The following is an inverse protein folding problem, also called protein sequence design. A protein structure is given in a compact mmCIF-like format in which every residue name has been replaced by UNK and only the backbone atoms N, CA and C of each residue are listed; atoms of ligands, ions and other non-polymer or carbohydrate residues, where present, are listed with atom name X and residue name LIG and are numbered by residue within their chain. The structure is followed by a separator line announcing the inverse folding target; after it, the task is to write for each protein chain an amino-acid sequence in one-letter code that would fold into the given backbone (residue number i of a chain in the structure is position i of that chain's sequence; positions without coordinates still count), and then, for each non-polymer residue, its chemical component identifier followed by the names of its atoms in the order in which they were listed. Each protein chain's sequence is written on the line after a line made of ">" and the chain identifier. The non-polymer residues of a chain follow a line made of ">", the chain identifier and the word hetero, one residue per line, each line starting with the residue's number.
data_IF_907111761980
#
_entry.id   IF_907111761980
#
_cell.length_a   1.000
_cell.length_b   1.000
_cell.length_c   1.000
_cell.angle_alpha   90.00
_cell.angle_beta   90.00
_cell.angle_gamma   90.00
#
_symmetry.space_group_name_H-M   'P 1'
#
loop_
_entity.id
_entity.type
_entity.pdbx_description
1 polymer ?
#
# COMPACT_ATOMS: atom_id res chain seq x y z
N UNK A 1 5.84 12.89 -17.12
CA UNK A 1 7.00 12.36 -16.45
C UNK A 1 6.41 12.31 -14.70
N UNK A 2 6.20 11.61 -14.38
CA UNK A 2 5.15 11.54 -13.12
C UNK A 2 5.99 11.61 -11.96
N UNK A 3 5.72 12.31 -10.65
CA UNK A 3 6.64 12.27 -9.81
C UNK A 3 7.06 11.28 -8.65
N UNK A 4 5.97 10.16 -8.80
CA UNK A 4 5.84 8.96 -8.00
C UNK A 4 6.76 7.95 -8.78
N UNK A 5 7.54 8.13 -10.16
CA UNK A 5 8.49 6.75 -10.85
C UNK A 5 9.68 7.09 -9.83
N UNK A 6 10.01 7.98 -9.93
CA UNK A 6 11.35 8.31 -9.14
C UNK A 6 11.62 8.06 -7.70
N UNK A 7 10.23 7.59 -6.54
CA UNK A 7 10.24 7.27 -5.40
C UNK A 7 11.49 6.36 -5.29
N UNK A 8 11.58 5.18 -5.69
CA UNK A 8 13.14 3.89 -5.61
C UNK A 8 14.22 4.78 -5.74
N UNK A 9 14.45 5.46 -7.02
CA UNK A 9 15.79 6.14 -7.04
C UNK A 9 16.04 7.40 -5.73
N UNK A 10 15.28 8.10 -6.01
CA UNK A 10 15.16 8.89 -4.60
C UNK A 10 15.56 8.19 -3.35
N UNK A 11 14.96 7.28 -2.86
CA UNK A 11 14.99 6.74 -1.69
C UNK A 11 16.27 5.61 -1.79
N UNK A 12 17.17 5.77 -2.53
CA UNK A 12 18.56 4.89 -2.99
C UNK A 12 19.18 5.90 -3.19
N UNK A 13 19.44 6.98 -3.50
CA UNK A 13 20.06 8.40 -3.34
C UNK A 13 19.88 9.27 -1.72
N UNK A 14 18.61 8.83 -1.03
CA UNK A 14 18.10 9.84 0.28
C UNK A 14 19.56 9.11 1.21
N UNK A 15 19.87 10.27 1.93
CA UNK A 15 20.37 10.52 3.47
C UNK A 15 19.57 10.85 3.95
N UNK A 16 19.17 9.90 5.48
CA UNK A 16 18.36 10.27 5.99
C UNK A 16 19.51 10.94 7.47
N UNK A 17 18.77 11.65 8.37
CA UNK A 17 19.31 12.31 9.48
C UNK A 17 19.51 11.61 10.46
N UNK A 18 18.99 10.18 10.64
CA UNK A 18 18.65 9.15 11.61
C UNK A 18 20.13 8.42 11.91
N UNK A 19 19.80 7.56 13.13
CA UNK A 19 21.11 6.67 12.68
C UNK A 19 21.05 5.08 12.05
N UNK A 20 19.73 5.22 11.89
CA UNK A 20 18.98 4.12 11.14
C UNK A 20 19.05 4.37 9.97
N UNK A 21 17.98 5.10 9.78
CA UNK A 21 18.34 6.07 8.22
C UNK A 21 19.42 5.88 7.07
N UNK A 22 20.43 6.30 7.89
CA UNK A 22 22.06 6.00 7.47
C UNK A 22 22.73 4.74 7.20
N UNK A 23 22.48 3.42 7.69
CA UNK A 23 22.90 2.23 7.77
C UNK A 23 21.80 1.26 6.44
N UNK A 24 20.80 2.07 6.68
CA UNK A 24 19.97 1.45 5.62
C UNK A 24 19.74 2.26 4.30
N UNK A 25 20.47 3.30 4.10
CA UNK A 25 20.65 4.06 2.54
C UNK A 25 21.83 3.60 1.81
N UNK A 26 21.42 2.75 0.43
CA UNK A 26 22.61 2.33 0.02
C UNK A 26 23.65 3.18 -0.12
N UNK A 27 23.51 4.26 -0.99
CA UNK A 27 24.36 5.34 -0.98
C UNK A 27 25.49 5.68 -0.18
N UNK A 28 24.77 5.40 1.55
CA UNK A 28 26.14 5.52 2.57
C UNK A 28 26.40 4.59 2.54
N UNK A 29 26.41 3.42 1.88
CA UNK A 29 27.57 2.51 2.34
C UNK A 29 28.10 2.54 1.08
N UNK A 30 27.79 3.20 -0.36
CA UNK A 30 28.86 3.71 -0.92
C UNK A 30 30.03 4.50 -0.85
N UNK A 31 29.71 5.18 -0.11
CA UNK A 31 30.16 6.50 0.59
C UNK A 31 31.29 6.19 1.44
N UNK A 32 31.00 5.21 2.32
CA UNK A 32 32.13 4.41 3.05
C UNK A 32 32.82 3.24 2.64
N UNK A 33 32.61 2.33 0.99
CA UNK A 33 33.36 2.03 -0.01
C UNK A 33 34.28 3.17 -0.37
N UNK A 34 34.10 4.18 -0.62
CA UNK A 34 34.63 5.11 -1.65
C UNK A 34 35.88 5.78 0.29
N UNK A 35 34.89 5.69 1.12
CA UNK A 35 36.51 6.39 2.19
C UNK A 35 37.34 4.93 2.18
N UNK A 36 37.05 4.09 2.50
CA UNK A 36 37.61 2.89 2.73
C UNK A 36 39.20 2.95 1.55
N UNK A 37 38.52 3.11 0.15
CA UNK A 37 39.36 2.89 -0.85
C UNK A 37 40.23 4.62 -0.70
N UNK A 38 40.02 5.74 -0.29
CA UNK A 38 40.42 6.97 -0.07
C UNK A 38 41.62 6.05 1.15
N UNK A 39 41.01 6.16 2.32
CA UNK A 39 42.14 5.16 3.33
C UNK A 39 43.34 4.81 3.02
N UNK A 40 42.81 3.50 2.23
CA UNK A 40 43.78 2.44 1.65
C UNK A 40 44.93 2.89 0.49
N UNK A 41 44.31 4.04 -0.30
CA UNK A 41 45.08 5.02 -1.48
C UNK A 41 46.07 5.69 -0.08
N UNK A 42 45.57 6.72 0.71
CA UNK A 42 46.79 7.04 1.48
C UNK A 42 47.52 5.99 2.66
N UNK A 43 47.46 4.84 2.76
CA UNK A 43 47.92 3.75 3.61
C UNK A 43 49.33 3.69 2.65
N UNK A 44 49.00 3.37 1.38
CA UNK A 44 49.75 2.99 0.18
C UNK A 44 50.82 3.99 -0.22
N UNK A 45 50.11 4.93 -0.33
CA UNK A 45 51.31 5.90 -0.55
C UNK A 45 52.32 6.83 0.84
N UNK A 46 51.72 6.63 2.23
CA UNK A 46 52.30 6.61 3.37
C UNK A 46 53.35 5.93 2.74
N UNK A 47 53.02 4.53 2.99
CA UNK A 47 53.70 3.35 3.06
C UNK A 47 55.05 3.21 1.63
N UNK A 48 54.57 4.44 0.86
CA UNK A 48 55.96 4.38 -0.06
C UNK A 48 56.84 5.66 0.13
N UNK A 49 56.76 6.12 1.09
CA UNK A 49 57.06 7.40 1.80
C UNK A 49 57.89 7.43 3.00
N UNK A 50 57.38 6.03 4.06
CA UNK A 50 57.59 6.42 5.34
C UNK A 50 58.64 4.88 5.27
N UNK A 51 58.90 3.55 4.34
CA UNK A 51 59.77 2.76 4.79
C UNK A 51 60.90 2.58 3.56
N UNK A 52 62.32 2.23 3.77
CA UNK A 52 62.82 1.92 3.11
C UNK A 52 62.83 0.77 2.09
N UNK A 53 63.23 0.53 0.72
CA UNK A 53 62.55 0.09 -0.33
C UNK A 53 62.54 -1.61 0.01
N UNK A 54 63.43 -2.08 0.54
CA UNK A 54 63.50 -3.39 1.13
C UNK A 54 61.97 -4.01 2.28
N UNK A 55 61.79 -3.09 3.15
CA UNK A 55 60.59 -3.24 4.16
C UNK A 55 59.03 -3.43 2.70
N UNK A 56 59.53 -1.97 2.45
CA UNK A 56 58.31 -1.44 1.70
C UNK A 56 58.02 -3.08 0.53
N UNK A 57 58.95 -3.27 -0.36
CA UNK A 57 58.30 -4.30 -1.18
C UNK A 57 58.15 -5.85 -0.46
N UNK A 58 58.48 -5.90 0.83
CA UNK A 58 58.11 -6.91 1.32
C UNK A 58 56.30 -7.03 1.46
N UNK A 59 55.93 -5.76 2.37
CA UNK A 59 54.61 -5.18 2.47
C UNK A 59 53.98 -4.95 1.58
N UNK A 60 54.29 -4.57 0.75
CA UNK A 60 53.38 -4.44 -0.77
C UNK A 60 53.34 -6.11 -1.61
N UNK A 61 54.30 -6.74 -1.50
CA UNK A 61 53.99 -7.82 -1.70
C UNK A 61 52.62 -8.85 -1.35
N UNK A 62 52.71 -8.86 0.20
CA UNK A 62 51.87 -10.00 0.85
C UNK A 62 50.12 -8.89 0.67
N UNK A 63 49.91 -7.86 0.28
CA UNK A 63 49.20 -6.29 0.14
C UNK A 63 48.31 -6.95 -1.41
N UNK A 64 49.27 -6.88 -2.38
CA UNK A 64 49.19 -7.48 -3.73
C UNK A 64 48.31 -8.76 -3.77
N UNK A 65 49.18 -9.95 -2.67
CA UNK A 65 48.69 -11.29 -2.77
C UNK A 65 47.37 -11.37 -2.51
N UNK A 66 46.92 -11.28 -1.29
CA UNK A 66 45.65 -10.74 -0.71
C UNK A 66 44.96 -10.45 -1.87
N UNK A 67 45.02 -9.13 -2.52
CA UNK A 67 43.91 -8.15 -3.09
C UNK A 67 43.84 -8.81 -4.56
N UNK A 68 45.06 -9.25 -5.10
CA UNK A 68 45.12 -9.97 -6.74
C UNK A 68 43.95 -11.58 -6.48
N UNK A 69 44.05 -12.35 -4.88
CA UNK A 69 42.80 -13.34 -5.02
C UNK A 69 41.55 -12.75 -5.36
N UNK A 70 40.97 -11.86 -5.19
CA UNK A 70 39.81 -10.89 -5.18
C UNK A 70 39.79 -10.55 -6.34
N UNK A 71 40.56 -10.16 -7.49
CA UNK A 71 40.86 -9.02 -8.39
C UNK A 71 40.11 -10.07 -9.86
N UNK A 72 38.15 -9.69 -10.12
CA UNK A 72 37.52 -10.39 -10.88
C UNK A 72 37.86 -9.24 -12.23
N UNK A 73 38.20 -8.33 -12.27
CA UNK A 73 38.06 -7.63 -13.50
C UNK A 73 39.55 -7.13 -14.01
N UNK A 74 40.26 -7.30 -13.83
CA UNK A 74 42.12 -7.10 -14.44
C UNK A 74 42.58 -8.78 -14.09
N UNK A 75 42.00 -9.49 -13.89
CA UNK A 75 42.88 -11.01 -13.89
C UNK A 75 43.70 -11.20 -13.18
N UNK A 76 44.39 -10.37 -11.84
CA UNK A 76 45.25 -10.04 -11.46
C UNK A 76 46.51 -8.85 -11.40
N UNK A 77 46.11 -8.38 -12.43
CA UNK A 77 47.77 -7.38 -12.82
C UNK A 77 47.70 -6.13 -12.05
N UNK A 78 46.12 -6.05 -11.17
CA UNK A 78 46.53 -4.56 -10.03
C UNK A 78 45.98 -5.01 -9.21
N UNK A 79 46.45 -4.86 -7.70
CA UNK A 79 45.46 -5.08 -6.49
C UNK A 79 44.73 -4.31 -6.16
N UNK A 80 44.41 -2.92 -7.18
CA UNK A 80 43.34 -2.27 -7.27
C UNK A 80 42.01 -2.96 -7.85
N UNK A 81 41.76 -3.75 -8.76
CA UNK A 81 40.85 -4.59 -9.47
C UNK A 81 40.12 -5.25 -7.79
N UNK A 82 41.36 -5.90 -7.06
CA UNK A 82 40.29 -6.48 -5.74
C UNK A 82 39.45 -6.03 -5.63
N UNK A 83 39.53 -4.60 -5.27
CA UNK A 83 38.88 -3.35 -3.95
C UNK A 83 37.86 -3.47 -4.87
N UNK A 84 38.01 -3.19 -6.19
CA UNK A 84 36.66 -2.60 -7.40
C UNK A 84 35.67 -3.83 -7.72
N UNK A 85 36.54 -5.45 -7.71
CA UNK A 85 35.42 -6.37 -7.29
C UNK A 85 34.62 -6.24 -5.87
N UNK A 86 35.30 -6.23 -4.70
CA UNK A 86 34.97 -6.29 -3.29
C UNK A 86 33.24 -5.30 -3.52
N UNK A 87 33.55 -4.10 -3.82
CA UNK A 87 32.73 -2.70 -3.60
C UNK A 87 31.73 -3.04 -4.98
N UNK A 88 31.77 -3.62 -5.93
CA UNK A 88 30.73 -4.20 -7.25
C UNK A 88 30.15 -5.34 -6.09
N UNK A 89 30.34 -6.46 -5.62
CA UNK A 89 29.38 -7.44 -5.24
C UNK A 89 28.57 -6.57 -4.21
N UNK A 90 29.26 -5.44 -3.45
CA UNK A 90 28.71 -4.99 -2.09
C UNK A 90 27.68 -4.50 -2.59
N UNK A 91 28.36 -3.16 -3.64
CA UNK A 91 27.02 -2.29 -3.67
C UNK A 91 26.04 -3.30 -4.51
N UNK A 92 26.28 -3.61 -5.36
CA UNK A 92 24.86 -4.47 -6.13
C UNK A 92 23.97 -5.83 -5.12
N UNK A 93 24.71 -6.31 -4.28
CA UNK A 93 24.13 -7.10 -3.12
C UNK A 93 23.27 -6.42 -2.35
N UNK A 94 23.66 -5.19 -1.58
CA UNK A 94 22.66 -3.94 -0.95
C UNK A 94 21.67 -3.47 -1.87
N UNK A 95 21.89 -3.02 -3.33
CA UNK A 95 21.05 -2.19 -4.01
C UNK A 95 19.76 -3.42 -4.20
N UNK A 96 19.99 -4.90 -4.93
CA UNK A 96 19.21 -5.83 -4.66
C UNK A 96 18.64 -6.30 -3.67
N UNK A 97 19.48 -6.18 -2.36
CA UNK A 97 18.39 -6.55 -0.79
C UNK A 97 17.39 -5.31 -0.71
N UNK A 98 17.47 -4.16 -0.89
CA UNK A 98 16.51 -2.81 -1.00
C UNK A 98 15.38 -2.85 -2.07
N UNK A 99 15.81 -4.09 -3.14
CA UNK A 99 15.04 -3.76 -4.58
C UNK A 99 14.19 -5.09 -3.68
N UNK A 100 14.03 -5.57 -3.54
CA UNK A 100 13.40 -7.22 -2.91
C UNK A 100 12.78 -6.53 -1.55
N UNK A 101 13.00 -6.38 -0.90
CA UNK A 101 12.25 -5.61 0.16
C UNK A 101 11.52 -4.80 -0.28
N UNK A 102 12.02 -3.90 -1.11
CA UNK A 102 10.42 -2.63 -1.59
C UNK A 102 9.45 -3.39 -2.36
N UNK A 103 10.15 -4.47 -3.79
CA UNK A 103 9.07 -5.38 -4.34
C UNK A 103 7.87 -6.08 -3.12
N UNK A 104 8.49 -6.53 -1.47
CA UNK A 104 7.64 -7.16 -0.73
C UNK A 104 6.91 -6.00 0.05
N UNK A 105 6.80 -4.88 -0.41
CA UNK A 105 5.97 -4.05 0.10
C UNK A 105 4.50 -3.44 -0.89
N UNK A 106 4.03 -4.75 -1.44
CA UNK A 106 2.77 -4.91 -2.17
C UNK A 106 2.06 -6.10 -2.28
N UNK A 107 0.73 -6.50 -1.97
CA UNK A 107 0.40 -5.19 -1.66
C UNK A 107 0.20 -4.90 -0.60
N UNK A 108 -0.33 -3.21 -0.54
CA UNK A 108 0.16 -2.52 0.53
C UNK A 108 -1.20 -3.01 1.80
N UNK A 109 -2.53 -3.62 1.15
CA UNK A 109 -3.67 -4.38 2.58
C UNK A 109 -2.18 -5.18 3.36
N UNK A 110 -1.81 -6.17 2.80
CA UNK A 110 -1.00 -6.97 3.08
C UNK A 110 -0.31 -7.28 4.21
N UNK A 111 0.86 -5.59 4.13
CA UNK A 111 2.18 -5.60 4.84
C UNK A 111 2.45 -4.51 5.22
N UNK A 112 3.38 -4.41 6.87
CA UNK A 112 3.00 -3.65 7.71
C UNK A 112 4.21 -2.35 7.75
N UNK A 113 4.64 -1.72 8.13
CA UNK A 113 5.54 -0.79 7.92
C UNK A 113 7.21 -1.18 7.32
N UNK A 114 7.42 -0.05 6.40
CA UNK A 114 8.80 -0.42 5.90
C UNK A 114 9.82 -0.52 6.96
N UNK A 115 10.73 -1.38 7.13
CA UNK A 115 11.90 -1.13 8.26
C UNK A 115 13.34 -1.00 7.35
N UNK A 116 12.87 -1.02 5.77
CA UNK A 116 14.64 -1.55 5.16
C UNK A 116 14.49 0.40 4.14
N UNK A 117 13.63 1.29 4.91
CA UNK A 117 14.04 2.29 4.52
C UNK A 117 13.87 3.84 5.53
N UNK A 118 14.09 4.73 5.31
CA UNK A 118 13.91 6.09 6.37
C UNK A 118 12.46 6.16 6.73
N UNK A 119 11.86 5.77 5.79
CA UNK A 119 10.11 7.10 5.86
C UNK A 119 9.40 5.15 5.57
N UNK A 120 8.80 4.82 6.70
CA UNK A 120 8.28 4.01 6.96
C UNK A 120 6.89 3.60 6.22
N UNK A 121 6.67 4.54 5.45
CA UNK A 121 5.37 4.87 4.84
C UNK A 121 5.42 4.50 3.84
N UNK A 122 6.63 4.29 2.75
CA UNK A 122 7.01 3.88 2.05
C UNK A 122 6.28 2.41 1.26
N UNK A 123 5.52 2.39 0.11
CA UNK A 123 4.86 1.32 -0.39
C UNK A 123 5.18 1.30 -1.54
N UNK A 124 5.36 -0.01 -2.31
CA UNK A 124 5.14 -0.04 -3.78
C UNK A 124 3.68 0.13 -3.99
N UNK A 125 2.71 0.67 -4.27
CA UNK A 125 1.33 0.60 -4.42
C UNK A 125 0.54 2.18 -4.57
N UNK A 126 0.51 2.20 -5.96
CA UNK A 126 -0.80 3.54 -5.97
C UNK A 126 -1.88 2.98 -5.81
N UNK A 127 -2.61 4.29 -5.81
CA UNK A 127 -4.34 3.92 -5.61
C UNK A 127 -5.02 5.50 -6.25
N UNK A 128 -5.90 4.45 -7.40
CA UNK A 128 -7.04 5.41 -8.16
C UNK A 128 -8.54 5.01 -7.68
N UNK A 129 -8.98 5.87 -7.38
CA UNK A 129 -10.30 5.99 -6.95
C UNK A 129 -11.27 6.83 -8.13
N UNK A 130 -12.62 5.60 -8.40
CA UNK A 130 -13.19 6.75 -9.77
C UNK A 130 -14.61 5.65 -9.67
N UNK A 131 -15.70 6.84 -10.04
CA UNK A 131 -17.02 7.01 -10.03
C UNK A 131 -17.09 6.17 -11.36
N UNK A 132 -17.50 5.95 -11.75
CA UNK A 132 -18.11 4.54 -12.93
C UNK A 132 -19.85 4.49 -12.72
N UNK A 133 -20.30 5.27 -14.12
CA UNK A 133 -21.51 4.69 -14.60
C UNK A 133 -21.76 3.58 -14.61
N UNK A 134 -23.31 2.88 -13.59
CA UNK A 134 -23.52 1.24 -14.14
C UNK A 134 -23.89 1.13 -15.53
N UNK A 135 -24.77 2.35 -16.38
CA UNK A 135 -25.22 2.73 -17.65
C UNK A 135 -23.61 2.30 -18.42
N UNK A 136 -22.67 2.39 -18.50
CA UNK A 136 -21.46 1.97 -19.40
C UNK A 136 -21.04 0.43 -19.08
N UNK A 137 -20.98 -0.69 -19.80
CA UNK A 137 -21.43 -1.79 -19.72
C UNK A 137 -19.61 -2.10 -19.39
N UNK A 138 -19.55 -3.08 -18.06
CA UNK A 138 -18.73 -3.31 -17.35
C UNK A 138 -17.69 -4.22 -18.20
N UNK A 139 -16.33 -4.08 -18.15
CA UNK A 139 -15.17 -5.28 -18.77
C UNK A 139 -15.42 -6.62 -18.11
N UNK A 140 -15.17 -7.47 -19.57
CA UNK A 140 -15.54 -8.82 -19.41
C UNK A 140 -14.65 -9.47 -17.77
N UNK A 141 -13.77 -9.21 -17.82
CA UNK A 141 -12.76 -9.16 -16.18
C UNK A 141 -13.39 -8.66 -14.69
N UNK A 142 -14.09 -7.30 -15.16
CA UNK A 142 -14.61 -7.11 -13.65
C UNK A 142 -16.37 -7.82 -13.51
N UNK A 143 -17.03 -8.68 -14.89
CA UNK A 143 -18.24 -8.71 -14.65
C UNK A 143 -18.34 -10.34 -13.65
N UNK A 144 -17.35 -10.87 -13.57
CA UNK A 144 -17.55 -11.78 -12.42
C UNK A 144 -17.95 -11.42 -11.20
N UNK A 145 -17.07 -10.30 -10.77
CA UNK A 145 -17.41 -9.60 -9.67
C UNK A 145 -19.16 -8.95 -9.73
N UNK A 146 -19.38 -8.65 -10.48
CA UNK A 146 -20.35 -7.94 -10.33
C UNK A 146 -21.72 -9.15 -10.52
N UNK A 147 -21.31 -10.06 -11.05
CA UNK A 147 -22.32 -10.81 -10.75
C UNK A 147 -22.50 -11.42 -9.12
N UNK A 148 -21.37 -11.67 -8.55
CA UNK A 148 -21.22 -12.15 -7.13
C UNK A 148 -21.89 -10.91 -6.35
N UNK A 149 -21.94 -9.46 -6.66
CA UNK A 149 -22.96 -8.60 -5.91
C UNK A 149 -24.10 -8.66 -6.16
N UNK A 150 -24.85 -8.93 -7.11
CA UNK A 150 -26.16 -8.90 -7.83
C UNK A 150 -26.61 -10.13 -7.10
N UNK A 151 -26.13 -11.35 -7.19
CA UNK A 151 -26.44 -12.96 -6.56
C UNK A 151 -26.57 -12.30 -4.90
N UNK A 152 -25.87 -11.44 -4.31
CA UNK A 152 -25.62 -11.46 -2.82
C UNK A 152 -26.87 -11.38 -2.62
N UNK A 153 -27.77 -12.18 -1.89
CA UNK A 153 -29.00 -12.18 -1.11
C UNK A 153 -28.81 -10.93 0.12
N UNK A 154 -29.87 -10.29 0.34
CA UNK A 154 -30.10 -9.69 1.74
C UNK A 154 -31.61 -9.86 2.42
N UNK A 155 -30.85 -9.72 3.82
CA UNK A 155 -32.17 -9.93 4.43
C UNK A 155 -31.96 -8.03 5.85
N UNK A 156 -33.27 -7.90 5.24
CA UNK A 156 -33.87 -6.41 6.63
C UNK A 156 -34.07 -6.84 8.18
N UNK A 157 -33.38 -5.93 8.47
CA UNK A 157 -33.54 -5.68 10.01
C UNK A 157 -34.49 -4.93 10.36
N UNK A 158 -35.57 -5.08 11.31
CA UNK A 158 -36.16 -3.98 12.26
C UNK A 158 -36.62 -3.82 13.36
N UNK A 159 -35.54 -3.45 14.11
CA UNK A 159 -36.16 -3.01 15.56
C UNK A 159 -37.14 -2.01 15.44
N UNK A 160 -38.29 -2.07 16.32
CA UNK A 160 -38.93 -1.44 16.97
C UNK A 160 -38.49 -0.83 18.47
N UNK A 161 -38.48 -0.08 18.47
CA UNK A 161 -37.47 0.29 20.22
C UNK A 161 -38.35 0.72 21.13
N UNK A 162 -38.37 0.60 22.60
CA UNK A 162 -39.53 0.87 22.99
C UNK A 162 -40.58 0.66 23.20
N UNK A 163 -41.34 0.00 22.61
CA UNK A 163 -42.72 -0.19 22.23
C UNK A 163 -43.42 -1.69 23.02
N UNK A 164 -44.54 -1.64 23.16
CA UNK A 164 -45.60 -3.00 23.41
C UNK A 164 -45.80 -3.74 22.65
N UNK A 165 -46.32 -3.52 21.48
CA UNK A 165 -46.72 -4.11 20.34
C UNK A 165 -46.19 -5.23 20.12
N UNK A 166 -46.60 -6.09 19.46
CA UNK A 166 -46.92 -7.80 19.46
C UNK A 166 -46.22 -8.21 18.52
N UNK A 167 -45.61 -8.85 17.65
CA UNK A 167 -45.46 -9.85 16.48
C UNK A 167 -46.55 -10.03 15.74
N UNK A 168 -48.02 -9.87 16.38
CA UNK A 168 -49.03 -10.57 15.77
C UNK A 168 -49.80 -9.36 15.18
N UNK A 169 -49.20 -7.85 15.81
CA UNK A 169 -49.49 -6.32 15.14
C UNK A 169 -48.66 -5.94 14.04
N UNK A 170 -47.26 -6.87 13.93
CA UNK A 170 -46.57 -5.99 12.83
C UNK A 170 -47.20 -7.11 11.57
N UNK A 171 -46.93 -6.48 10.48
CA UNK A 171 -47.28 -6.91 9.21
C UNK A 171 -45.93 -6.19 7.85
N UNK A 172 -45.24 -6.85 6.92
CA UNK A 172 -44.22 -6.69 6.33
C UNK A 172 -45.00 -6.43 4.94
N UNK A 173 -44.96 -6.02 4.11
CA UNK A 173 -45.31 -5.51 2.68
C UNK A 173 -44.21 -5.32 1.88
N UNK A 174 -44.07 -5.49 0.33
CA UNK A 174 -43.27 -5.12 -0.42
C UNK A 174 -44.15 -4.22 -1.19
N UNK A 175 -43.53 -3.01 -1.73
CA UNK A 175 -44.47 -2.40 -2.60
C UNK A 175 -44.40 -1.97 -4.17
N UNK A 176 -45.58 -2.24 -4.87
CA UNK A 176 -44.77 -2.85 -6.11
C UNK A 176 -45.49 -1.73 -6.90
N UNK A 177 -45.29 -1.21 -8.12
CA UNK A 177 -46.27 -0.21 -8.88
C UNK A 177 -47.85 -0.78 -8.86
N UNK A 178 -47.73 -1.53 -8.94
CA UNK A 178 -49.59 -2.28 -8.98
C UNK A 178 -50.05 -2.78 -7.98
N UNK A 179 -49.24 -3.45 -6.69
CA UNK A 179 -49.83 -4.00 -5.80
C UNK A 179 -49.14 -3.87 -4.59
N UNK A 180 -49.49 -4.32 -3.37
CA UNK A 180 -48.94 -4.59 -2.11
C UNK A 180 -48.64 -6.48 -1.68
N UNK A 181 -47.47 -6.65 -1.81
CA UNK A 181 -47.42 -7.75 -1.85
C UNK A 181 -46.89 -8.31 -0.46
N UNK A 182 -47.98 -9.01 0.56
CA UNK A 182 -47.06 -9.75 1.84
C UNK A 182 -46.04 -10.75 2.09
N UNK A 183 -44.97 -9.62 2.69
CA UNK A 183 -43.35 -10.74 2.92
C UNK A 183 -43.42 -11.49 4.29
N UNK A 184 -42.80 -12.59 3.49
CA UNK A 184 -42.92 -13.81 5.47
C UNK A 184 -41.68 -13.26 6.40
N UNK A 185 -42.06 -13.25 7.21
CA UNK A 185 -41.14 -13.40 8.31
C UNK A 185 -40.55 -14.29 8.74
N UNK A 186 -38.96 -13.78 8.32
CA UNK A 186 -38.18 -15.47 8.86
C UNK A 186 -37.81 -15.38 10.26
N UNK A 187 -38.23 -14.53 11.09
CA UNK A 187 -38.42 -14.53 12.25
C UNK A 187 -38.59 -12.64 12.92
N UNK A 188 -39.54 -13.08 14.07
CA UNK A 188 -40.07 -11.79 14.75
C UNK A 188 -39.81 -12.52 16.45
N UNK A 189 -39.49 -11.59 17.23
CA UNK A 189 -39.35 -11.71 18.81
C UNK A 189 -40.00 -10.17 19.12
N UNK A 190 -40.39 -10.42 20.34
CA UNK A 190 -40.75 -9.00 21.35
C UNK A 190 -40.01 -9.18 22.77
N UNK A 191 -38.51 -8.88 22.77
CA UNK A 191 -37.98 -8.99 24.47
C UNK A 191 -37.77 -8.05 24.76
N UNK A 192 -37.71 -7.32 26.07
CA UNK A 192 -37.13 -6.22 26.53
C UNK A 192 -37.95 -4.52 25.98
N UNK A 193 -38.84 -4.64 25.18
CA UNK A 193 -39.38 -3.24 24.71
C UNK A 193 -39.03 -3.39 23.33
N UNK A 194 -38.56 -4.55 22.97
CA UNK A 194 -38.23 -4.93 22.07
C UNK A 194 -38.53 -5.00 20.78
N UNK A 195 -39.22 -4.66 19.30
CA UNK A 195 -40.10 -5.70 19.11
C UNK A 195 -39.24 -5.78 17.45
N UNK A 196 -38.07 -6.64 17.48
CA UNK A 196 -37.55 -7.03 16.31
C UNK A 196 -38.13 -7.95 15.09
N UNK A 197 -37.79 -7.94 14.09
CA UNK A 197 -38.11 -8.61 12.94
C UNK A 197 -37.47 -8.73 11.54
N UNK A 198 -37.29 -9.68 10.97
CA UNK A 198 -36.38 -10.22 10.09
C UNK A 198 -37.03 -10.46 9.00
N UNK A 199 -36.43 -10.35 7.43
CA UNK A 199 -37.04 -10.42 6.06
C UNK A 199 -36.20 -10.25 5.16
N UNK A 200 -36.43 -11.50 4.13
CA UNK A 200 -35.76 -11.65 3.19
C UNK A 200 -36.09 -10.69 2.12
N UNK A 201 -35.08 -9.86 1.95
CA UNK A 201 -35.32 -9.17 -0.05
C UNK A 201 -35.47 -10.05 -0.98
N UNK A 202 -36.12 -10.00 -2.04
CA UNK A 202 -35.93 -10.52 -3.31
C UNK A 202 -35.27 -10.11 -4.25
N UNK A 203 -35.12 -8.90 -3.76
CA UNK A 203 -34.37 -8.03 -4.88
C UNK A 203 -33.61 -6.78 -4.22
N UNK A 204 -32.84 -5.98 -5.00
CA UNK A 204 -31.61 -5.06 -4.25
C UNK A 204 -32.59 -3.27 -4.10
N UNK A 205 -33.15 -3.63 -5.59
CA UNK A 205 -33.99 -2.73 -5.63
C UNK A 205 -35.98 -2.59 -5.01
N UNK A 206 -36.15 -2.17 -3.51
CA UNK A 206 -37.42 -2.89 -3.25
C UNK A 206 -37.84 -1.62 -2.54
N UNK A 207 -39.36 -1.20 -2.37
CA UNK A 207 -40.08 -0.73 -1.47
C UNK A 207 -40.34 -1.27 -0.39
N UNK A 208 -40.00 -1.31 0.55
CA UNK A 208 -40.87 -2.28 2.09
C UNK A 208 -41.77 -1.33 2.97
N UNK A 209 -42.50 -1.90 2.99
CA UNK A 209 -43.81 -1.56 4.18
C UNK A 209 -43.55 -2.40 5.67
N UNK A 210 -43.40 -1.59 6.85
CA UNK A 210 -43.64 -1.92 7.84
C UNK A 210 -44.79 -1.52 8.44
N UNK A 211 -46.12 -2.15 9.00
CA UNK A 211 -47.06 -1.74 8.95
C UNK A 211 -47.59 -2.10 10.58
N UNK A 212 -47.23 -1.53 11.58
CA UNK A 212 -48.01 -1.86 13.27
C UNK A 212 -49.01 -1.30 13.58
N UNK A 213 -50.04 -2.66 13.26
CA UNK A 213 -51.36 -2.26 13.42
C UNK A 213 -51.71 -2.37 15.14
N UNK A 214 -51.24 -1.65 15.76
CA UNK A 214 -51.28 -1.11 17.47
C UNK A 214 -50.97 0.62 17.51
N UNK A 215 -51.73 0.70 18.77
CA UNK A 215 -52.00 2.41 19.05
C UNK A 215 -50.82 2.81 19.54
N UNK A 216 -49.84 1.82 19.92
CA UNK A 216 -48.91 1.77 21.36
C UNK A 216 -47.76 2.70 20.60
N UNK A 217 -47.17 3.31 21.38
CA UNK A 217 -45.60 4.20 21.13
C UNK A 217 -44.57 3.94 20.80
N UNK A 218 -44.04 4.30 19.62
CA UNK A 218 -42.68 3.46 19.35
C UNK A 218 -41.41 4.89 19.86
N UNK A 219 -40.66 4.45 20.74
CA UNK A 219 -39.78 5.49 20.97
C UNK A 219 -38.35 5.73 20.19
N UNK A 220 -37.88 4.56 19.46
CA UNK A 220 -37.18 4.70 18.47
C UNK A 220 -36.76 3.43 17.36
N UNK A 221 -36.40 3.76 16.39
CA UNK A 221 -36.42 2.33 15.48
C UNK A 221 -35.18 1.92 15.32
N UNK A 222 -34.67 1.02 14.61
CA UNK A 222 -33.12 0.27 14.17
C UNK A 222 -33.48 -0.61 12.97
N UNK A 223 -32.97 0.26 11.48
CA UNK A 223 -33.04 -1.17 10.13
C UNK A 223 -31.76 -1.17 10.01
N UNK A 224 -31.61 -2.43 9.42
CA UNK A 224 -30.58 -2.82 9.41
C UNK A 224 -30.79 -3.49 7.89
N UNK A 225 -29.05 -4.02 7.07
CA UNK A 225 -29.00 -4.80 6.06
C UNK A 225 -27.80 -5.80 6.63
N UNK A 226 -27.91 -7.40 5.97
CA UNK A 226 -27.34 -8.04 5.95
C UNK A 226 -26.86 -8.66 4.89
N UNK A 227 -26.18 -9.38 4.53
CA UNK A 227 -25.78 -9.94 2.97
C UNK A 227 -24.45 -11.07 3.59
N UNK A 228 -24.58 -12.64 3.04
CA UNK A 228 -23.53 -12.99 3.56
C UNK A 228 -21.75 -13.21 2.54
N UNK A 229 -20.94 -13.40 2.78
CA UNK A 229 -19.78 -13.61 1.57
C UNK A 229 -20.02 -14.53 0.85
N UNK A 230 -19.17 -14.20 -0.34
CA UNK A 230 -18.77 -15.47 -1.18
C UNK A 230 -17.41 -15.07 -1.97
N UNK A 231 -17.04 -16.03 -2.00
CA UNK A 231 -15.77 -16.21 -2.79
C UNK A 231 -15.96 -17.29 -4.12
N UNK A 232 -15.38 -16.60 -4.96
CA UNK A 232 -15.53 -17.40 -6.67
C UNK A 232 -14.31 -17.26 -7.10
N UNK A 233 -13.25 -18.11 -7.26
CA UNK A 233 -11.58 -18.01 -7.72
C UNK A 233 -10.93 -16.87 -7.06
N UNK A 234 -10.58 -15.78 -7.68
CA UNK A 234 -10.03 -14.90 -6.92
C UNK A 234 -10.17 -14.02 -6.40
N UNK A 235 -11.97 -13.76 -6.71
CA UNK A 235 -13.05 -12.93 -6.47
C UNK A 235 -13.47 -12.96 -4.63
N UNK A 236 -13.14 -11.85 -4.42
CA UNK A 236 -13.74 -11.90 -3.10
C UNK A 236 -15.06 -11.34 -2.67
N UNK A 237 -16.34 -11.20 -2.14
CA UNK A 237 -17.48 -10.84 -2.18
C UNK A 237 -17.24 -10.45 -0.66
N UNK A 238 -17.52 -9.40 -0.11
CA UNK A 238 -17.28 -9.25 1.44
C UNK A 238 -18.96 -8.48 1.64
N UNK A 239 -19.05 -9.61 3.11
CA UNK A 239 -20.55 -9.61 3.96
C UNK A 239 -20.65 -8.07 4.12
N UNK A 240 -21.79 -7.93 3.83
CA UNK A 240 -22.78 -7.20 4.23
C UNK A 240 -23.35 -7.17 5.90
N UNK A 241 -22.74 -5.98 6.63
CA UNK A 241 -23.70 -5.80 7.75
C UNK A 241 -23.45 -4.75 8.62
N UNK A 242 -24.13 -4.04 8.56
CA UNK A 242 -24.98 -2.85 8.83
C UNK A 242 -26.44 -2.32 9.72
N UNK A 243 -26.15 -1.76 10.06
CA UNK A 243 -27.05 -1.41 11.40
C UNK A 243 -27.33 -0.01 11.75
N UNK A 244 -28.38 0.58 11.43
CA UNK A 244 -28.42 2.28 11.85
C UNK A 244 -29.40 1.99 13.13
N UNK A 245 -29.39 3.13 14.37
CA UNK A 245 -30.55 3.39 15.08
C UNK A 245 -30.89 4.94 15.16
N UNK A 246 -31.75 5.08 14.92
CA UNK A 246 -32.90 6.45 14.34
C UNK A 246 -33.69 6.38 16.24
N UNK A 247 -33.64 7.30 16.75
CA UNK A 247 -34.02 8.13 18.14
C UNK A 247 -33.85 9.83 18.08
N UNK A 248 -34.75 10.23 19.07
CA UNK A 248 -35.06 11.48 19.31
C UNK A 248 -34.26 11.70 20.63
N UNK A 249 -33.54 12.69 20.68
CA UNK A 249 -32.66 13.09 22.33
C UNK A 249 -33.59 13.96 23.33
N UNK A 250 -35.09 14.18 22.93
CA UNK A 250 -36.10 15.31 23.01
C UNK A 250 -37.10 14.41 23.54
N UNK A 251 -38.25 14.41 24.15
CA UNK A 251 -39.51 13.77 24.59
C UNK A 251 -40.14 13.92 23.03
N UNK A 252 -39.80 13.07 21.85
CA UNK A 252 -40.69 13.20 20.62
C UNK A 252 -40.79 11.26 19.79
N UNK A 253 -41.83 11.03 20.16
CA UNK A 253 -42.44 10.18 19.41
C UNK A 253 -42.46 10.13 18.57
N UNK A 254 -41.74 8.41 17.79
CA UNK A 254 -42.24 8.10 16.62
C UNK A 254 -43.03 7.91 15.59
N UNK A 255 -43.50 9.48 14.78
CA UNK A 255 -44.23 9.04 14.21
C UNK A 255 -45.23 8.29 13.38
N UNK A 256 -46.59 8.27 13.10
CA UNK A 256 -46.96 7.03 12.67
C UNK A 256 -47.12 6.93 11.26
N UNK A 257 -46.22 7.45 10.26
CA UNK A 257 -46.37 7.34 8.94
C UNK A 257 -44.72 8.01 8.99
N UNK A 258 -43.74 7.26 8.56
CA UNK A 258 -41.80 7.39 8.34
C UNK A 258 -41.73 6.98 7.15
N UNK A 259 -40.76 7.42 6.50
CA UNK A 259 -40.17 7.53 5.20
C UNK A 259 -38.55 7.32 5.51
N UNK A 260 -37.86 6.30 5.11
CA UNK A 260 -36.03 6.17 4.84
C UNK A 260 -36.05 5.48 3.44
N UNK A 261 -35.26 6.76 3.17
CA UNK A 261 -34.74 5.27 2.01
C UNK A 261 -33.03 5.47 2.00
N UNK A 262 -32.77 3.79 1.75
CA UNK A 262 -31.33 3.34 1.72
C UNK A 262 -30.89 3.16 -0.12
N UNK A 263 -29.91 4.32 -0.22
CA UNK A 263 -29.40 4.21 -1.18
C UNK A 263 -28.03 3.00 -1.33
N UNK A 264 -27.92 1.80 -1.70
CA UNK A 264 -26.99 0.59 -2.28
C UNK A 264 -26.07 0.98 -2.90
N UNK A 265 -25.03 1.75 -3.08
CA UNK A 265 -23.80 1.58 -3.76
C UNK A 265 -22.61 0.64 -3.92
N UNK A 266 -22.50 0.21 -5.41
CA UNK A 266 -21.69 -1.10 -5.69
C UNK A 266 -19.87 -0.30 -5.25
N UNK A 267 -19.24 -1.10 -4.64
CA UNK A 267 -18.27 -0.98 -4.68
C UNK A 267 -16.92 -1.94 -4.98
N UNK A 268 -16.02 -1.68 -5.66
CA UNK A 268 -15.20 -2.51 -6.26
C UNK A 268 -13.86 -2.14 -6.36
N UNK A 269 -13.11 -3.28 -5.56
CA UNK A 269 -11.45 -2.75 -5.49
C UNK A 269 -10.72 -3.95 -6.15
N UNK A 270 -9.90 -3.44 -7.52
CA UNK A 270 -9.20 -4.34 -8.26
C UNK A 270 -7.84 -4.26 -7.66
N UNK A 271 -6.93 -5.38 -7.71
CA UNK A 271 -5.52 -5.57 -7.03
C UNK A 271 -5.22 -5.76 -8.40
N UNK A 272 -4.50 -5.66 -9.31
CA UNK A 272 -3.35 -5.41 -10.23
C UNK A 272 -2.25 -6.78 -9.43
N UNK A 273 -1.73 -7.36 -10.32
CA UNK A 273 -0.68 -8.20 -9.85
C UNK A 273 0.51 -7.70 -9.95
N UNK A 274 1.68 -7.85 -9.36
CA UNK A 274 2.94 -7.61 -9.59
C UNK A 274 3.90 -8.03 -10.78
N UNK A 275 3.13 -9.71 -10.75
CA UNK A 275 3.69 -10.76 -11.97
C UNK A 275 2.45 -11.41 -12.42
N UNK A 276 2.06 -11.14 -13.96
CA UNK A 276 0.82 -11.89 -14.35
C UNK A 276 -0.09 -11.27 -15.02
N UNK A 277 -1.01 -11.48 -15.59
CA UNK A 277 -2.50 -11.01 -16.18
C UNK A 277 -3.25 -10.82 -15.48
N UNK A 278 -3.92 -11.77 -14.13
CA UNK A 278 -5.07 -11.87 -13.87
C UNK A 278 -4.98 -10.80 -12.51
N UNK A 279 -5.81 -9.49 -12.53
CA UNK A 279 -6.14 -8.81 -11.16
C UNK A 279 -6.77 -9.43 -10.45
N UNK A 280 -6.98 -9.51 -8.68
CA UNK A 280 -7.79 -9.70 -7.78
C UNK A 280 -8.51 -8.69 -7.78
N UNK A 281 -10.00 -9.23 -7.72
CA UNK A 281 -11.29 -7.95 -7.57
C UNK A 281 -11.45 -8.30 -6.02
N UNK A 282 -12.03 -7.75 -5.35
CA UNK A 282 -12.97 -7.20 -4.11
C UNK A 282 -14.16 -6.37 -4.38
N UNK A 283 -15.47 -7.06 -3.68
CA UNK A 283 -16.96 -6.33 -3.94
C UNK A 283 -17.37 -5.93 -2.82
N UNK A 284 -17.95 -4.81 -2.22
CA UNK A 284 -18.37 -4.78 -1.43
C UNK A 284 -19.72 -3.75 -1.62
N UNK A 285 -21.23 -3.88 -1.07
CA UNK A 285 -21.96 -2.82 -0.82
C UNK A 285 -22.29 -1.93 0.10
N UNK A 286 -22.23 -0.97 -0.01
CA UNK A 286 -22.09 0.73 0.42
C UNK A 286 -23.51 1.05 0.84
N UNK A 287 -23.94 1.16 1.49
CA UNK A 287 -25.25 1.61 1.71
C UNK A 287 -25.56 2.92 2.58
N UNK A 288 -25.82 3.89 1.91
CA UNK A 288 -26.57 5.30 3.02
C UNK A 288 -27.58 5.80 2.88
N UNK A 289 -28.01 6.11 4.05
CA UNK A 289 -29.28 6.63 4.78
C UNK A 289 -29.61 8.14 4.29
N UNK A 290 -30.84 8.12 3.47
CA UNK A 290 -31.12 9.59 3.70
C UNK A 290 -33.18 9.52 4.54
N UNK A 291 -32.51 10.66 5.62
CA UNK A 291 -34.18 10.63 6.19
C UNK A 291 -33.78 12.29 6.93
N UNK A 292 -35.35 12.41 7.72
CA UNK A 292 -34.96 13.26 8.44
C UNK A 292 -35.80 13.37 9.80
N UNK A 293 -35.05 13.47 10.93
CA UNK A 293 -35.78 13.13 11.94
C UNK A 293 -36.49 13.90 12.48
N UNK A 294 -37.10 15.30 12.09
CA UNK A 294 -38.08 15.70 12.30
C UNK A 294 -39.34 15.84 11.85
N UNK A 295 -39.09 15.06 10.85
CA UNK A 295 -40.57 14.63 9.80
C UNK A 295 -40.50 12.76 10.73
N UNK A 296 -39.15 12.10 10.91
CA UNK A 296 -39.63 10.56 11.81
C UNK A 296 -40.28 10.72 13.55
N UNK A 297 -40.21 11.70 13.88
CA UNK A 297 -40.25 12.30 15.22
C UNK A 297 -40.40 13.49 15.60
N UNK A 298 -42.26 13.54 16.27
CA UNK A 298 -43.11 14.50 16.64
C UNK A 298 -43.35 14.59 18.04
N UNK A 299 -43.88 15.36 18.18
CA UNK A 299 -44.38 16.10 20.20
C UNK A 299 -45.33 14.96 20.29
N UNK A 300 -45.74 14.99 21.60
CA UNK A 300 -46.89 14.05 22.04
C UNK A 300 -47.83 14.61 21.84
N UNK A 301 -48.18 16.45 21.65
CA UNK A 301 -49.24 16.76 21.41
C UNK A 301 -49.42 16.72 19.85
N UNK A 302 -48.51 17.10 18.92
CA UNK A 302 -48.92 16.14 17.46
C UNK A 302 -49.16 15.02 17.32
N UNK A 303 -48.29 13.87 17.79
CA UNK A 303 -49.17 12.57 17.76
C UNK A 303 -50.32 12.26 18.18
N UNK A 304 -50.63 12.55 20.19
CA UNK A 304 -52.31 12.92 19.79
C UNK A 304 -53.17 13.35 19.74
N UNK A 305 -53.09 14.61 18.67
CA UNK A 305 -54.02 15.04 17.19
C UNK A 305 -53.72 14.07 16.10
N UNK A 306 -52.98 13.07 15.84
CA UNK A 306 -53.26 12.10 14.82
C UNK A 306 -53.34 11.32 14.98
N UNK A 307 -53.74 10.74 16.64
CA UNK A 307 -54.63 9.34 16.81
C UNK A 307 -55.60 8.83 15.97
N UNK A 308 -56.43 9.49 14.67
CA UNK A 308 -57.21 9.00 13.96
C UNK A 308 -56.45 7.79 13.20
N UNK A 309 -55.31 7.66 13.26
CA UNK A 309 -54.66 6.35 12.46
C UNK A 309 -54.42 5.35 13.70
N UNK A 310 -54.80 4.10 13.31
CA UNK A 310 -54.99 3.10 14.55
C UNK A 310 -53.38 1.71 14.48
N UNK A 311 -52.75 2.83 13.32
CA UNK A 311 -51.58 2.01 12.46
C UNK A 311 -50.49 2.76 12.59
N UNK A 312 -48.95 2.60 13.15
CA UNK A 312 -47.72 3.17 12.54
C UNK A 312 -47.26 2.35 11.42
N UNK A 313 -46.73 2.93 10.39
CA UNK A 313 -46.15 2.91 9.05
C UNK A 313 -44.78 3.47 8.91
N UNK A 314 -43.94 2.10 8.68
CA UNK A 314 -42.57 2.67 8.19
C UNK A 314 -42.08 2.25 6.57
N UNK A 315 -42.27 3.22 6.21
CA UNK A 315 -41.53 2.84 4.79
C UNK A 315 -40.48 2.82 4.22
N UNK A 316 -39.42 2.57 3.67
CA UNK A 316 -38.17 1.83 3.70
C UNK A 316 -38.39 2.05 1.87
N UNK A 317 -37.54 2.73 1.17
CA UNK A 317 -37.27 2.84 0.04
C UNK A 317 -35.81 1.95 -0.17
N UNK A 318 -35.41 1.12 -0.72
CA UNK A 318 -34.13 0.49 -1.22
C UNK A 318 -33.86 1.18 -2.43
N UNK A 319 -32.69 1.23 -3.13
CA UNK A 319 -32.26 1.79 -4.54
C UNK A 319 -31.08 1.48 -4.66
N UNK A 320 -30.59 1.17 -5.77
CA UNK A 320 -29.24 0.87 -6.33
C UNK A 320 -28.39 2.55 -6.76
N UNK A 321 -28.00 2.78 -6.65
CA UNK A 321 -27.29 4.03 -7.01
C UNK A 321 -26.55 3.87 -8.45
N UNK A 322 -26.90 4.59 -9.64
CA UNK A 322 -26.83 4.68 -11.08
C UNK A 322 -25.35 4.89 -11.50
N UNK A 323 -24.31 4.48 -10.27
CA UNK A 323 -22.82 4.80 -10.46
C UNK A 323 -22.22 3.51 -9.44
N UNK A 324 -21.07 3.07 -9.24
CA UNK A 324 -19.91 2.30 -8.70
C UNK A 324 -18.73 2.77 -8.56
N UNK A 325 -18.23 2.51 -6.87
CA UNK A 325 -17.01 3.11 -6.78
C UNK A 325 -15.68 2.12 -7.12
N UNK A 326 -14.77 2.91 -7.72
CA UNK A 326 -13.75 1.55 -8.31
C UNK A 326 -13.00 1.96 -7.49
N UNK A 327 -12.16 1.03 -7.25
CA UNK A 327 -10.55 1.16 -6.53
C UNK A 327 -9.55 0.40 -6.90
N UNK A 328 -8.56 1.77 -8.31
CA UNK A 328 -7.83 0.44 -8.67
C UNK A 328 -6.21 0.84 -7.52
N UNK A 329 -5.81 -0.42 -6.95
CA UNK A 329 -4.54 -0.47 -6.35
C UNK A 329 -4.02 -1.41 -7.62
N UNK A 330 -2.76 -0.51 -7.94
CA UNK A 330 -1.52 -0.88 -8.59
C UNK A 330 -0.12 -0.83 -8.26
N UNK A 331 0.78 -1.68 -8.71
CA UNK A 331 2.09 -1.41 -8.10
C UNK A 331 2.68 -0.21 -8.71
N UNK A 332 3.43 0.28 -7.48
CA UNK A 332 3.78 2.16 -8.65
C UNK A 332 5.08 1.39 -9.64
N UNK A 333 6.11 0.31 -9.37
CA UNK A 333 6.57 -0.05 -10.14
C UNK A 333 7.00 -1.49 -10.40
N UNK A 334 6.80 -2.26 -11.31
CA UNK A 334 6.68 -3.91 -11.69
C UNK A 334 7.98 -4.43 -11.50
N UNK A 335 7.64 -5.60 -11.74
CA UNK A 335 9.21 -6.09 -11.57
C UNK A 335 10.22 -5.69 -12.37
N UNK A 336 10.10 -5.90 -13.80
CA UNK A 336 11.29 -5.87 -14.87
C UNK A 336 11.70 -4.16 -14.24
N UNK A 337 10.89 -3.02 -13.98
CA UNK A 337 11.26 -1.79 -13.82
C UNK A 337 11.94 -1.77 -12.71
N UNK A 338 12.01 -2.25 -11.23
CA UNK A 338 12.68 -2.46 -10.55
C UNK A 338 14.15 -3.12 -10.77
N UNK A 339 13.99 -4.28 -11.35
CA UNK A 339 14.96 -4.38 -11.82
C UNK A 339 16.57 -4.13 -12.19
N UNK A 340 15.47 -2.95 -13.69
CA UNK A 340 16.51 -1.77 -14.34
C UNK A 340 17.14 -1.22 -13.55
N UNK A 341 15.91 -0.28 -12.63
CA UNK A 341 16.41 1.09 -11.91
C UNK A 341 17.34 0.56 -10.87
N UNK A 342 17.60 -0.53 -10.24
CA UNK A 342 18.64 -1.14 -9.24
C UNK A 342 19.86 -1.48 -10.38
N UNK A 343 19.80 -1.70 -11.79
CA UNK A 343 21.20 -2.17 -12.09
C UNK A 343 21.75 -0.54 -12.82
N UNK A 344 20.95 0.24 -12.85
CA UNK A 344 20.94 1.52 -13.50
C UNK A 344 21.66 2.31 -12.31
N UNK A 345 20.75 1.80 -10.88
CA UNK A 345 21.66 2.81 -9.68
C UNK A 345 23.14 2.02 -9.31
N UNK A 346 23.22 0.49 -10.20
CA UNK A 346 24.49 0.12 -9.20
C UNK A 346 25.94 0.60 -10.36
N UNK A 347 25.38 0.92 -11.72
CA UNK A 347 26.12 1.23 -12.59
C UNK A 347 26.20 2.45 -12.10
N UNK A 348 26.05 3.67 -11.90
CA UNK A 348 26.45 4.94 -11.85
C UNK A 348 26.99 4.89 -10.67
N UNK A 349 27.26 4.19 -9.26
CA UNK A 349 27.69 4.10 -8.26
C UNK A 349 29.17 3.38 -8.98
N UNK A 350 29.30 3.10 -9.53
CA UNK A 350 30.60 2.03 -9.46
C UNK A 350 31.42 3.10 -10.72
N UNK A 351 30.47 4.06 -11.75
CA UNK A 351 31.00 4.83 -12.48
C UNK A 351 31.66 5.71 -11.59
N UNK A 352 30.95 6.33 -10.39
CA UNK A 352 31.66 7.40 -9.70
C UNK A 352 32.20 6.76 -8.69
N UNK A 353 33.13 5.62 -8.26
CA UNK A 353 33.88 4.80 -7.77
C UNK A 353 35.11 4.88 -8.94
N UNK A 354 35.03 4.35 -10.09
CA UNK A 354 35.69 4.27 -11.25
C UNK A 354 36.13 5.88 -11.54
N UNK A 355 35.62 6.94 -11.32
CA UNK A 355 35.75 8.48 -11.75
C UNK A 355 36.79 8.91 -10.40
N UNK A 356 36.17 8.31 -10.03
CA UNK A 356 36.92 9.09 -8.43
C UNK A 356 38.17 8.53 -8.07
N UNK A 357 38.56 7.23 -8.80
CA UNK A 357 40.04 6.66 -9.08
C UNK A 357 40.71 7.19 -9.58
N UNK A 358 39.99 7.72 -11.04
CA UNK A 358 40.74 8.20 -12.46
C UNK A 358 41.40 9.59 -11.94
N UNK A 359 40.53 10.25 -11.11
CA UNK A 359 41.12 11.36 -10.96
C UNK A 359 42.15 11.20 -9.77
N UNK A 360 42.22 10.62 -9.09
CA UNK A 360 43.28 10.05 -8.04
C UNK A 360 44.35 9.77 -8.53
N UNK A 361 44.28 8.94 -9.56
CA UNK A 361 45.50 8.45 -10.41
C UNK A 361 45.85 9.46 -11.38
N UNK A 362 45.17 10.41 -11.91
CA UNK A 362 45.77 11.22 -13.22
C UNK A 362 45.90 13.00 -12.57
N UNK A 363 45.52 13.07 -11.13
CA UNK A 363 45.71 14.16 -11.21
C UNK A 363 45.88 14.26 -9.68
N UNK A 364 45.52 13.62 -8.38
CA UNK A 364 46.40 13.83 -7.49
C UNK A 364 47.88 13.20 -7.10
N UNK A 365 47.84 11.38 -7.69
CA UNK A 365 49.52 11.37 -7.53
C UNK A 365 50.22 12.21 -8.82
N UNK A 366 50.14 12.53 -9.79
CA UNK A 366 51.13 13.43 -10.21
C UNK A 366 51.57 15.33 -9.75
N UNK A 367 50.53 15.55 -9.21
CA UNK A 367 50.79 16.86 -8.55
C UNK A 367 51.27 16.66 -7.07
N UNK A 368 50.95 15.65 -6.67
CA UNK A 368 51.04 15.06 -4.99
C UNK A 368 52.92 14.93 -5.81
N UNK A 369 53.66 14.38 -6.06
CA UNK A 369 54.73 14.09 -7.21
C UNK A 369 55.50 14.79 -7.28
N UNK A 370 54.93 16.04 -8.04
CA UNK A 370 55.64 17.52 -8.12
C UNK A 370 55.86 18.30 -6.99
N UNK A 371 54.93 18.30 -6.28
CA UNK A 371 54.59 19.25 -4.94
C UNK A 371 56.26 18.39 -3.89
N UNK A 372 56.23 17.23 -4.01
CA UNK A 372 56.92 16.78 -3.32
C UNK A 372 58.35 16.76 -4.05
N UNK A 373 58.66 16.63 -4.75
CA UNK A 373 59.94 17.21 -5.98
C UNK A 373 60.47 18.53 -5.62
N UNK A 374 59.61 19.47 -5.61
CA UNK A 374 59.97 21.10 -5.26
C UNK A 374 59.63 21.09 -3.54
N UNK A 375 59.35 20.39 -2.70
CA UNK A 375 59.45 21.06 -1.36
C UNK A 375 60.59 20.33 -0.48
N UNK A 376 60.47 18.87 -0.95
CA UNK A 376 61.53 18.05 -0.36
C UNK A 376 62.70 17.51 -1.36
N UNK A 377 63.46 18.18 -2.11
CA UNK A 377 64.72 18.28 -2.74
C UNK A 377 65.94 16.86 -2.34
N UNK A 378 65.90 16.92 -0.64
CA UNK A 378 66.92 16.46 -0.24
C UNK A 378 66.69 14.51 -0.06
N UNK A 379 65.33 14.16 -0.16
CA UNK A 379 65.52 13.03 -0.18
C UNK A 379 65.37 12.18 -1.57
N UNK A 380 65.40 12.78 -2.64
CA UNK A 380 65.56 11.83 -4.11
C UNK A 380 66.71 11.67 -4.58
N UNK A 381 68.21 11.80 -3.70
CA UNK A 381 69.22 11.52 -4.49
C UNK A 381 69.59 9.67 -3.98
N UNK A 382 69.03 9.22 -3.04
CA UNK A 382 69.33 7.96 -3.18
C UNK A 382 67.67 6.80 -4.09
N UNK A 383 67.52 7.16 -5.22
CA UNK A 383 66.73 6.65 -5.69
C UNK A 383 66.59 6.48 -7.58
N UNK A 384 67.91 5.55 -7.90
CA UNK A 384 68.16 5.50 -9.03
C UNK A 384 68.37 4.25 -9.12
N UNK A 385 67.81 2.89 -9.62
CA UNK A 385 68.44 1.87 -10.19
C UNK A 385 68.49 2.10 -11.71
N UNK A 386 69.49 1.80 -12.21
CA UNK A 386 70.27 1.55 -13.28
C UNK A 386 69.47 0.29 -13.87
N UNK A 387 68.45 0.41 -14.58
CA UNK A 387 67.58 -0.37 -15.35
C UNK A 387 69.00 -0.86 -16.81
N UNK A 388 69.94 -1.20 -16.36
CA UNK A 388 70.90 -1.96 -17.38
C UNK A 388 70.81 -3.36 -17.72
N UNK A 389 70.64 -3.96 -18.46
CA UNK A 389 70.78 -5.02 -19.40
C UNK A 389 71.69 -6.30 -19.05
N UNK A 390 70.74 -7.34 -18.61
CA UNK A 390 71.55 -8.54 -18.93
C UNK A 390 70.49 -9.42 -19.61
N UNK A 391 70.20 -9.56 -20.67
CA UNK A 391 69.80 -10.14 -21.78
C UNK A 391 71.44 -11.68 -21.67
N UNK A 392 71.30 -13.00 -21.21
CA UNK A 392 72.33 -13.70 -21.66
C UNK A 392 71.81 -15.15 -20.99
N UNK A 393 71.42 -16.52 -22.07
CA UNK A 393 71.47 -17.49 -21.54
C UNK A 393 70.55 -18.30 -21.03
N UNK A 394 69.87 -18.99 -20.96
CA UNK A 394 69.68 -20.50 -21.73
C UNK A 394 68.30 -20.83 -23.09
#
# INVERSE_FOLDING_TARGET
>A
MDVFEDILLNNMFSLGSTGHCLVVSPVFWTLILLAIFLILLLVMASLYWWFPPEKRDRLLTIIKNIFQRTDLVGEGELWIGGLASIAIVLITAMAYAFAILYMNQYPSEKVGASTFACDTTIRNAKFQTSLQALAVPVSDEEQPMFDLLNEQNFTLYLDFINTLSSCMSLSISEVTDSSTISMNLLSCSNLNGTLSATVFLPQHDIKVTATLNDIQLVGGIRVGLSGPSSISGSDILKELNFRQSFYSQSPRTFTQAAAIDIALTKVVNETEPLSGSDSEFGGIWYPTFTYSLNEMFITADTYAMSTNLTSTTLTIDISETSYYIKNVQSPIAKQPEIIFRTLLFSFLCLEICAMTFLICKLLLIPIYRKVTSCCFPHCINSVEPEYEMKSNHH
#
